data_IF_916237933272
#
_entry.id   IF_916237933272
#
_cell.length_a   1.000
_cell.length_b   1.000
_cell.length_c   1.000
_cell.angle_alpha   90.00
_cell.angle_beta   90.00
_cell.angle_gamma   90.00
#
_symmetry.space_group_name_H-M   'P 1'
#
loop_
_entity.id
_entity.type
_entity.pdbx_description
1 polymer ?
#
# COMPACT_ATOMS: atom_id res chain seq x y z
N UNK A 1 -34.46 27.75 -55.42
CA UNK A 1 -35.36 27.44 -54.57
C UNK A 1 -35.19 25.99 -53.67
N UNK A 2 -34.32 25.06 -53.88
CA UNK A 2 -34.20 23.54 -53.11
C UNK A 2 -32.86 23.53 -51.85
N UNK A 3 -32.33 24.74 -51.35
CA UNK A 3 -31.35 23.93 -50.16
C UNK A 3 -31.77 24.65 -49.06
N UNK A 4 -32.90 25.55 -48.85
CA UNK A 4 -33.38 25.57 -47.34
C UNK A 4 -34.66 24.61 -47.05
N UNK A 5 -35.02 23.43 -47.60
CA UNK A 5 -35.59 22.28 -46.84
C UNK A 5 -34.24 21.44 -45.99
N UNK A 6 -32.92 21.38 -46.30
CA UNK A 6 -32.19 20.27 -45.48
C UNK A 6 -31.36 21.06 -44.16
N UNK A 7 -31.95 22.35 -43.62
CA UNK A 7 -31.65 22.42 -42.70
C UNK A 7 -32.85 22.38 -41.38
N UNK A 8 -33.85 22.06 -42.05
CA UNK A 8 -35.25 21.59 -41.00
C UNK A 8 -35.57 20.71 -40.20
N UNK A 9 -34.71 19.59 -41.19
CA UNK A 9 -34.74 18.39 -40.34
C UNK A 9 -33.46 17.64 -39.56
N UNK A 10 -32.41 18.56 -39.53
CA UNK A 10 -31.27 18.45 -38.17
C UNK A 10 -31.43 19.20 -37.05
N UNK A 11 -32.78 19.80 -36.99
CA UNK A 11 -33.01 20.25 -35.82
C UNK A 11 -34.02 19.66 -34.91
N UNK A 12 -34.90 18.75 -35.67
CA UNK A 12 -35.75 18.04 -35.70
C UNK A 12 -35.23 16.10 -34.48
N UNK A 13 -34.30 16.36 -34.76
CA UNK A 13 -33.34 15.11 -34.24
C UNK A 13 -32.51 15.42 -33.03
N UNK A 14 -32.10 16.64 -32.80
CA UNK A 14 -31.81 17.40 -31.79
C UNK A 14 -32.81 17.14 -30.75
N UNK A 15 -33.96 17.27 -30.81
CA UNK A 15 -35.23 17.58 -29.65
C UNK A 15 -35.10 16.54 -29.24
N UNK A 16 -35.06 15.20 -29.82
CA UNK A 16 -35.70 13.94 -30.17
C UNK A 16 -35.19 13.35 -29.00
N UNK A 17 -33.17 13.49 -29.40
CA UNK A 17 -32.09 12.77 -28.31
C UNK A 17 -32.68 13.03 -27.19
N UNK A 18 -32.63 14.63 -26.49
CA UNK A 18 -32.91 15.02 -24.68
C UNK A 18 -33.94 14.39 -24.69
N UNK A 19 -35.08 13.96 -25.21
CA UNK A 19 -36.09 13.25 -24.60
C UNK A 19 -36.01 11.90 -24.07
N UNK A 20 -34.91 11.10 -24.82
CA UNK A 20 -34.44 10.04 -24.41
C UNK A 20 -33.60 9.60 -23.06
N UNK A 21 -33.65 10.45 -22.86
CA UNK A 21 -33.13 10.55 -21.70
C UNK A 21 -34.33 10.09 -20.59
N UNK A 22 -34.72 8.81 -20.45
CA UNK A 22 -35.44 8.43 -19.66
C UNK A 22 -34.07 8.28 -18.05
N UNK A 23 -34.41 9.21 -17.55
CA UNK A 23 -33.99 8.07 -15.91
C UNK A 23 -34.33 6.74 -15.29
N UNK A 24 -32.78 6.17 -16.48
CA UNK A 24 -32.89 4.93 -15.72
C UNK A 24 -32.54 5.79 -14.10
N UNK A 25 -33.80 5.63 -13.37
CA UNK A 25 -33.73 5.65 -11.81
C UNK A 25 -32.81 4.11 -11.51
N UNK A 26 -32.00 3.81 -11.65
CA UNK A 26 -31.08 2.72 -10.85
C UNK A 26 -31.52 3.51 -9.24
N UNK A 27 -32.09 1.78 -9.13
CA UNK A 27 -32.91 1.56 -7.76
C UNK A 27 -31.73 1.95 -6.20
N UNK A 28 -31.87 3.69 -6.09
CA UNK A 28 -31.18 4.17 -4.62
C UNK A 28 -31.53 2.26 -3.81
N UNK A 29 -30.60 1.56 -3.85
CA UNK A 29 -30.34 0.69 -2.81
C UNK A 29 -30.58 1.17 -1.57
N UNK A 30 -31.36 0.76 -1.09
CA UNK A 30 -31.96 1.96 0.20
C UNK A 30 -30.99 1.17 1.15
N UNK A 31 -30.40 2.51 1.77
CA UNK A 31 -29.08 2.49 2.52
C UNK A 31 -28.58 1.42 4.14
N UNK A 32 -28.87 0.01 3.53
CA UNK A 32 -28.93 -0.63 4.68
C UNK A 32 -27.22 -0.63 4.66
N UNK A 33 -26.58 0.15 6.24
CA UNK A 33 -25.11 0.57 6.66
C UNK A 33 -24.52 -1.05 5.85
N UNK A 34 -23.37 -0.56 4.82
CA UNK A 34 -22.40 -1.40 4.45
C UNK A 34 -22.02 -2.10 5.99
N UNK A 35 -22.18 -3.33 6.55
CA UNK A 35 -21.86 -4.16 7.52
C UNK A 35 -20.44 -3.49 7.62
N UNK A 36 -20.01 -2.78 8.89
CA UNK A 36 -18.41 -2.22 8.96
C UNK A 36 -18.03 -3.65 9.13
N UNK A 37 -17.03 -3.78 8.55
CA UNK A 37 -15.77 -5.05 7.97
C UNK A 37 -14.83 -4.92 9.54
N UNK A 38 -15.13 -5.75 10.27
CA UNK A 38 -14.11 -6.17 11.17
C UNK A 38 -12.90 -6.15 10.75
N UNK A 39 -11.53 -6.47 11.02
CA UNK A 39 -10.55 -6.65 10.77
C UNK A 39 -10.50 -8.06 10.90
N UNK A 40 -9.70 -8.72 9.84
CA UNK A 40 -9.35 -9.61 9.66
C UNK A 40 -8.21 -10.56 9.96
N UNK A 41 -8.19 -10.53 11.66
CA UNK A 41 -6.68 -10.64 12.39
C UNK A 41 -5.95 -11.54 11.79
N UNK A 42 -4.61 -11.24 11.38
CA UNK A 42 -3.62 -11.61 10.63
C UNK A 42 -3.87 -12.76 9.58
N UNK A 43 -5.03 -12.90 8.49
CA UNK A 43 -4.85 -13.28 7.84
C UNK A 43 -4.34 -12.69 6.87
N UNK A 44 -3.44 -11.45 6.62
CA UNK A 44 -2.44 -11.17 5.29
C UNK A 44 -1.07 -10.57 6.00
N UNK A 45 -0.77 -11.34 6.97
CA UNK A 45 0.42 -10.76 7.98
C UNK A 45 1.17 -11.20 6.56
N UNK A 46 1.30 -12.27 5.74
CA UNK A 46 2.37 -12.50 4.70
C UNK A 46 1.63 -11.88 3.42
N UNK A 47 2.42 -10.99 2.64
CA UNK A 47 2.05 -10.29 1.56
C UNK A 47 1.36 -11.46 0.31
N UNK A 48 0.45 -11.15 -0.43
CA UNK A 48 0.25 -11.80 -1.47
C UNK A 48 0.57 -11.41 -2.99
N UNK A 49 1.10 -9.82 -2.83
CA UNK A 49 1.87 -9.44 -3.77
C UNK A 49 3.40 -9.83 -4.27
N UNK A 50 3.30 -11.20 -4.77
CA UNK A 50 4.43 -11.77 -4.70
C UNK A 50 5.49 -11.37 -5.53
N UNK A 51 5.22 -10.16 -6.82
CA UNK A 51 6.06 -9.95 -7.23
C UNK A 51 6.35 -8.12 -6.93
N UNK A 52 7.18 -7.44 -5.95
CA UNK A 52 7.22 -6.04 -5.85
C UNK A 52 8.12 -5.65 -6.84
N UNK A 53 8.92 -5.65 -7.63
CA UNK A 53 9.63 -5.21 -8.48
C UNK A 53 9.56 -5.36 -9.93
N UNK A 54 8.12 -5.73 -9.96
CA UNK A 54 7.14 -4.79 -11.31
C UNK A 54 6.91 -3.61 -11.11
N UNK A 55 7.16 -3.34 -9.75
CA UNK A 55 6.65 -1.39 -9.47
C UNK A 55 7.70 -1.03 -9.70
N UNK A 56 8.96 -1.27 -9.67
CA UNK A 56 10.08 -0.55 -9.70
C UNK A 56 10.44 0.53 -10.98
N UNK A 57 9.51 0.73 -12.14
CA UNK A 57 9.48 2.09 -12.92
C UNK A 57 8.76 3.13 -12.16
N UNK A 58 7.84 2.66 -10.74
CA UNK A 58 6.69 3.40 -10.00
C UNK A 58 8.01 4.08 -8.86
N UNK A 59 8.67 3.21 -8.22
CA UNK A 59 9.52 2.99 -7.13
C UNK A 59 10.79 4.27 -7.44
N UNK A 60 11.56 4.09 -8.77
CA UNK A 60 12.28 4.91 -9.17
C UNK A 60 12.10 5.99 -9.44
N UNK A 61 10.86 6.45 -9.41
CA UNK A 61 10.32 8.29 -9.54
C UNK A 61 10.11 8.75 -8.12
N UNK A 62 9.86 8.02 -7.01
CA UNK A 62 9.50 8.39 -5.79
C UNK A 62 10.66 9.52 -5.47
N UNK A 63 10.03 10.87 -4.70
CA UNK A 63 10.77 11.96 -4.01
C UNK A 63 12.05 11.33 -3.21
N UNK A 64 11.98 9.69 -2.69
CA UNK A 64 12.72 9.63 -1.39
C UNK A 64 12.37 10.08 -0.42
N UNK A 65 10.85 10.87 -0.24
CA UNK A 65 10.10 11.05 1.51
C UNK A 65 10.08 10.12 1.95
N UNK A 66 8.77 10.44 2.70
CA UNK A 66 8.42 9.35 3.81
C UNK A 66 7.84 7.86 2.67
N UNK A 67 7.73 6.33 3.20
CA UNK A 67 6.71 5.71 2.48
C UNK A 67 5.69 5.18 3.44
N UNK A 68 4.43 6.05 3.06
CA UNK A 68 3.58 5.55 3.49
C UNK A 68 2.94 4.05 3.48
N UNK A 69 2.31 3.28 4.59
CA UNK A 69 1.83 2.16 3.38
C UNK A 69 1.06 1.33 4.28
N UNK A 70 -0.03 0.41 3.69
CA UNK A 70 -1.06 -0.54 4.53
C UNK A 70 0.19 -1.99 4.64
N UNK A 71 -0.32 -2.77 5.35
CA UNK A 71 -0.18 -4.02 5.66
C UNK A 71 1.70 -4.30 6.13
N UNK A 72 1.91 -5.44 5.59
CA UNK A 72 3.18 -5.87 6.55
C UNK A 72 4.90 -5.66 5.97
N UNK A 73 4.83 -7.25 5.40
CA UNK A 73 6.00 -6.84 4.44
C UNK A 73 6.08 -6.25 3.47
N UNK A 74 5.41 -5.66 2.41
CA UNK A 74 4.83 -5.24 1.36
C UNK A 74 5.80 -3.44 1.56
N UNK A 75 5.35 -2.99 3.13
CA UNK A 75 5.39 -1.95 3.67
C UNK A 75 6.99 -1.57 3.70
N UNK A 76 7.62 -2.45 4.29
CA UNK A 76 9.42 -2.56 4.37
C UNK A 76 10.00 -2.77 2.92
N UNK A 77 9.28 -3.89 2.11
CA UNK A 77 9.91 -3.97 0.73
C UNK A 77 9.56 -2.78 0.10
N UNK A 78 8.31 -1.84 -0.03
CA UNK A 78 8.35 -0.60 -1.05
C UNK A 78 9.25 0.65 -0.34
N UNK A 79 9.67 0.58 1.01
CA UNK A 79 10.12 1.85 1.94
C UNK A 79 11.88 1.52 1.04
N UNK A 80 12.56 0.29 1.36
CA UNK A 80 13.57 -0.67 1.05
C UNK A 80 13.66 0.06 -0.89
N UNK A 81 12.74 -0.53 -1.82
CA UNK A 81 12.99 -0.06 -3.69
C UNK A 81 12.72 1.32 -3.41
N UNK A 82 11.93 2.37 -2.65
CA UNK A 82 12.19 3.43 -2.89
C UNK A 82 13.20 4.30 -2.37
N UNK A 83 13.85 3.92 -1.32
CA UNK A 83 14.99 4.80 -0.68
C UNK A 83 14.18 5.87 0.45
N UNK A 84 13.37 5.81 0.78
CA UNK A 84 12.27 6.16 1.29
C UNK A 84 13.45 6.77 2.68
N UNK A 85 13.08 7.65 3.06
CA UNK A 85 13.71 9.09 4.23
C UNK A 85 13.14 8.22 5.67
N UNK A 86 12.25 7.55 5.46
CA UNK A 86 11.83 7.08 6.74
C UNK A 86 9.86 5.80 6.00
N UNK A 87 10.03 5.03 7.22
CA UNK A 87 8.52 4.11 6.36
C UNK A 87 7.62 4.68 7.90
N UNK A 88 6.61 4.53 7.66
CA UNK A 88 5.34 4.78 8.29
C UNK A 88 4.12 3.97 7.57
N UNK A 89 4.01 2.47 8.60
CA UNK A 89 3.06 1.62 8.33
C UNK A 89 1.75 1.76 9.12
N UNK A 90 1.03 2.05 8.34
CA UNK A 90 -1.06 2.03 8.76
C UNK A 90 -1.44 0.94 8.69
N UNK A 91 -1.97 0.66 9.09
CA UNK A 91 -3.55 -0.51 9.14
C UNK A 91 -4.44 -0.38 10.35
N UNK A 92 -5.68 -0.46 9.46
CA UNK A 92 -6.83 -0.60 10.73
C UNK A 92 -7.02 -2.23 11.04
N UNK A 93 -6.38 -3.25 10.95
CA UNK A 93 -5.58 -4.51 11.64
C UNK A 93 -4.91 -4.22 12.79
N UNK A 94 -4.74 -4.34 13.95
CA UNK A 94 -3.61 -4.06 14.93
C UNK A 94 -2.94 -5.22 15.03
N UNK A 95 -3.14 -6.28 14.44
CA UNK A 95 -2.19 -7.29 14.51
C UNK A 95 -0.83 -7.25 13.28
N UNK A 96 -1.76 -6.17 11.99
CA UNK A 96 -0.42 -5.74 11.17
C UNK A 96 0.57 -4.66 11.88
N UNK A 97 -0.12 -4.07 12.49
CA UNK A 97 0.84 -2.93 13.13
C UNK A 97 1.93 -4.09 14.51
N UNK A 98 1.33 -4.65 14.96
CA UNK A 98 2.17 -5.53 15.92
C UNK A 98 3.46 -5.98 15.41
N UNK A 99 2.83 -6.75 13.96
CA UNK A 99 4.01 -7.00 12.49
C UNK A 99 5.24 -6.02 12.49
N UNK A 100 4.50 -4.83 12.33
CA UNK A 100 6.00 -3.96 12.08
C UNK A 100 6.53 -3.29 13.10
N UNK A 101 5.77 -3.27 14.33
CA UNK A 101 6.81 -2.84 15.28
C UNK A 101 7.65 -4.06 15.72
N UNK A 102 7.26 -5.37 15.85
CA UNK A 102 8.67 -6.39 15.76
C UNK A 102 9.47 -6.44 14.81
N UNK A 103 8.71 -6.29 13.81
CA UNK A 103 10.10 -6.27 12.59
C UNK A 103 11.03 -4.59 12.55
N UNK A 104 10.71 -4.21 12.84
CA UNK A 104 11.41 -3.15 13.37
C UNK A 104 12.21 -3.15 14.46
N UNK A 105 11.71 -3.68 15.61
CA UNK A 105 13.10 -3.79 16.89
C UNK A 105 14.08 -5.14 16.29
N UNK A 106 13.57 -5.49 15.77
CA UNK A 106 14.77 -7.09 14.84
C UNK A 106 15.73 -6.25 14.03
N UNK A 107 14.90 -5.52 13.22
CA UNK A 107 15.80 -4.77 12.38
C UNK A 107 16.85 -3.96 13.55
N UNK A 108 16.42 -3.19 14.14
CA UNK A 108 17.22 -2.26 14.84
C UNK A 108 18.36 -3.22 15.50
N UNK A 109 18.03 -4.56 16.25
CA UNK A 109 18.33 -5.07 16.60
C UNK A 109 19.59 -5.88 16.24
N UNK A 110 19.61 -6.00 15.09
CA UNK A 110 20.16 -6.75 14.23
C UNK A 110 21.89 -6.22 13.85
N UNK A 111 22.80 -6.61 13.69
CA UNK A 111 23.94 -6.28 13.50
C UNK A 111 24.06 -6.20 12.08
N UNK A 112 23.64 -6.81 11.11
CA UNK A 112 23.55 -7.41 9.63
C UNK A 112 22.78 -8.43 9.24
N UNK A 113 22.79 -8.67 8.20
CA UNK A 113 21.40 -9.23 7.30
C UNK A 113 21.00 -10.42 7.53
N UNK A 114 21.98 -11.29 7.86
CA UNK A 114 22.47 -12.64 7.90
C UNK A 114 21.89 -12.93 9.59
N UNK A 115 22.40 -11.94 10.75
CA UNK A 115 22.03 -11.81 12.04
C UNK A 115 20.55 -11.68 11.85
N UNK A 116 20.01 -10.47 11.55
CA UNK A 116 18.65 -10.47 11.17
C UNK A 116 18.11 -11.36 10.41
N UNK A 117 17.99 -12.22 9.96
CA UNK A 117 17.32 -13.28 9.52
C UNK A 117 17.64 -14.00 10.74
N UNK A 118 18.60 -14.41 11.31
CA UNK A 118 18.84 -15.24 12.63
C UNK A 118 18.08 -15.10 13.52
N UNK A 119 17.66 -13.66 13.84
CA UNK A 119 16.70 -13.29 14.81
C UNK A 119 15.11 -13.27 14.54
N UNK A 120 14.93 -13.04 13.30
CA UNK A 120 14.13 -13.03 12.62
C UNK A 120 13.09 -14.80 12.68
N UNK A 121 13.97 -15.53 12.57
CA UNK A 121 13.09 -17.32 11.97
C UNK A 121 13.70 -17.94 13.09
N UNK A 122 15.20 -18.00 13.89
CA UNK A 122 15.70 -18.99 14.36
C UNK A 122 15.76 -18.72 16.05
N UNK A 123 16.21 -17.41 16.40
CA UNK A 123 16.87 -17.45 17.63
C UNK A 123 15.39 -17.02 18.73
N UNK A 124 15.86 -17.70 19.92
CA UNK A 124 14.95 -17.99 21.15
C UNK A 124 14.29 -16.48 21.37
N UNK A 125 13.38 -16.33 22.46
CA UNK A 125 13.29 -15.33 23.06
C UNK A 125 14.05 -14.72 24.28
N UNK A 126 15.01 -15.97 24.91
CA UNK A 126 15.99 -15.44 25.74
C UNK A 126 17.21 -14.62 24.72
N UNK A 127 17.47 -14.91 23.19
CA UNK A 127 17.88 -14.18 22.82
C UNK A 127 17.54 -12.99 22.33
N UNK A 128 16.08 -13.11 21.78
CA UNK A 128 15.64 -11.97 22.00
C UNK A 128 15.69 -10.61 23.13
N UNK A 129 16.11 -11.11 24.45
CA UNK A 129 15.57 -10.36 25.64
C UNK A 129 17.14 -10.06 25.60
N UNK A 130 18.45 -10.57 25.35
CA UNK A 130 19.47 -10.29 25.38
C UNK A 130 19.92 -9.07 24.63
N UNK A 131 19.44 -9.47 23.19
CA UNK A 131 19.57 -8.15 22.40
C UNK A 131 18.85 -6.82 22.54
N UNK A 132 17.38 -6.72 23.41
CA UNK A 132 17.33 -5.98 23.80
C UNK A 132 17.49 -5.01 24.93
N UNK A 133 18.77 -5.45 25.63
CA UNK A 133 19.76 -4.87 26.31
C UNK A 133 20.37 -3.63 25.64
N UNK A 134 20.96 -3.99 24.24
CA UNK A 134 21.40 -2.97 23.37
C UNK A 134 20.36 -1.92 23.16
N UNK A 135 18.87 -1.61 23.12
CA UNK A 135 17.85 -1.14 22.74
C UNK A 135 17.45 -0.03 23.83
N UNK A 136 16.41 0.83 23.15
CA UNK A 136 16.08 1.84 24.15
C UNK A 136 14.29 1.95 23.81
N UNK A 137 13.60 2.47 24.54
CA UNK A 137 12.42 2.41 24.18
C UNK A 137 11.37 1.53 24.00
N UNK A 138 9.91 1.81 22.96
CA UNK A 138 9.33 0.76 22.31
C UNK A 138 10.03 -0.44 21.58
N UNK A 139 11.20 0.08 20.86
CA UNK A 139 11.74 -1.11 20.75
C UNK A 139 12.58 -2.36 21.34
N UNK A 140 13.10 -1.92 22.93
CA UNK A 140 13.30 -2.94 23.67
C UNK A 140 12.20 -3.22 24.36
N UNK A 141 11.18 -2.84 24.74
CA UNK A 141 9.35 -3.14 24.96
C UNK A 141 9.10 -4.38 23.82
N UNK A 142 8.94 -3.76 22.99
CA UNK A 142 8.86 -4.85 21.93
C UNK A 142 9.20 -6.34 21.93
N UNK A 143 10.60 -6.15 22.02
CA UNK A 143 11.58 -7.61 22.40
C UNK A 143 11.90 -8.65 23.57
N UNK A 144 11.25 -7.48 24.52
CA UNK A 144 11.15 -8.42 25.82
C UNK A 144 9.31 -9.00 26.41
N UNK A 145 8.86 -7.98 25.69
CA UNK A 145 7.06 -8.45 25.50
C UNK A 145 7.19 -9.87 25.58
N UNK A 146 6.50 -10.80 26.46
CA UNK A 146 6.20 -12.38 25.77
C UNK A 146 4.12 -12.10 24.89
N UNK A 147 3.79 -11.19 24.85
CA UNK A 147 2.87 -10.94 23.71
C UNK A 147 3.30 -11.06 22.20
N UNK A 148 4.63 -9.76 22.27
CA UNK A 148 5.51 -9.79 21.04
C UNK A 148 5.72 -11.05 20.43
N UNK A 149 6.48 -11.78 21.27
CA UNK A 149 7.39 -13.03 21.07
C UNK A 149 6.61 -14.33 20.74
N UNK A 150 5.18 -14.44 21.36
CA UNK A 150 4.27 -15.46 21.12
C UNK A 150 3.49 -15.10 19.74
N UNK A 151 2.91 -13.65 19.44
CA UNK A 151 2.42 -13.47 18.12
C UNK A 151 3.51 -13.68 16.87
N UNK A 152 5.01 -13.52 17.04
CA UNK A 152 5.94 -13.25 16.52
C UNK A 152 6.01 -15.12 15.96
N UNK A 153 6.29 -15.96 16.86
CA UNK A 153 6.20 -17.51 17.10
C UNK A 153 5.49 -18.00 16.42
N UNK A 154 4.31 -17.74 16.80
CA UNK A 154 2.70 -18.13 16.07
C UNK A 154 3.14 -17.58 14.61
N UNK A 155 2.76 -16.62 13.99
CA UNK A 155 2.02 -16.14 13.10
C UNK A 155 3.28 -15.99 11.92
N UNK A 156 4.44 -15.41 12.25
CA UNK A 156 5.70 -15.71 11.45
C UNK A 156 6.41 -17.03 11.23
N UNK A 157 6.90 -17.16 12.40
CA UNK A 157 7.69 -18.47 12.21
C UNK A 157 6.99 -20.07 12.23
N UNK A 158 6.31 -20.51 12.64
CA UNK A 158 5.36 -21.78 13.18
C UNK A 158 4.19 -21.46 11.99
N UNK A 159 3.73 -20.77 11.33
CA UNK A 159 2.50 -20.53 10.39
C UNK A 159 3.09 -20.80 9.02
N UNK A 160 3.78 -21.93 8.71
CA UNK A 160 4.75 -22.51 7.60
C UNK A 160 3.24 -22.95 6.67
N UNK A 161 2.47 -23.01 6.87
CA UNK A 161 1.47 -23.56 6.26
C UNK A 161 1.36 -21.98 5.13
N UNK A 162 0.74 -21.19 6.33
CA UNK A 162 0.44 -19.71 5.29
C UNK A 162 1.53 -19.06 4.54
N UNK A 163 2.49 -19.12 4.87
CA UNK A 163 4.30 -18.48 4.63
C UNK A 163 4.59 -19.44 3.11
N UNK A 164 4.21 -20.72 2.77
CA UNK A 164 4.54 -21.77 2.07
C UNK A 164 3.58 -22.12 1.16
N UNK A 165 1.72 -22.28 1.56
CA UNK A 165 1.13 -22.36 0.88
C UNK A 165 -0.22 -21.06 0.10
N UNK A 166 -0.30 -20.23 0.73
CA UNK A 166 -0.75 -18.93 0.40
C UNK A 166 0.57 -17.77 -0.69
N UNK A 167 1.60 -18.05 -0.12
CA UNK A 167 2.38 -16.82 -0.42
C UNK A 167 3.90 -16.93 -0.27
N UNK A 168 4.37 -18.50 -0.98
CA UNK A 168 5.06 -19.49 -1.02
C UNK A 168 6.43 -18.38 -1.61
N UNK A 169 8.12 -18.42 -0.88
CA UNK A 169 8.71 -18.03 -1.28
C UNK A 169 9.36 -16.91 -0.48
N UNK A 170 8.82 -15.95 0.39
CA UNK A 170 9.56 -15.09 1.29
C UNK A 170 10.62 -15.44 2.14
N UNK A 171 10.04 -16.28 2.71
CA UNK A 171 11.55 -17.08 3.48
C UNK A 171 12.43 -17.87 2.47
N UNK A 172 12.55 -17.92 1.45
CA UNK A 172 13.19 -18.97 0.34
C UNK A 172 14.04 -18.24 -0.55
N UNK A 173 15.13 -17.56 -1.18
CA UNK A 173 15.98 -17.31 -1.40
C UNK A 173 15.96 -17.01 -3.26
N UNK A 174 14.94 -16.09 -3.95
CA UNK A 174 14.83 -16.01 -5.31
C UNK A 174 16.33 -16.91 -6.05
N UNK A 175 15.98 -16.91 -7.11
CA UNK A 175 16.97 -17.41 -8.01
C UNK A 175 16.78 -17.49 -9.48
N UNK A 176 15.79 -16.83 -10.32
CA UNK A 176 15.17 -16.58 -10.82
C UNK A 176 14.43 -15.28 -11.21
N UNK A 177 14.32 -14.53 -11.85
CA UNK A 177 13.41 -13.17 -12.12
C UNK A 177 11.94 -13.55 -12.38
N UNK A 178 11.31 -14.75 -12.54
CA UNK A 178 10.19 -15.41 -12.39
C UNK A 178 9.34 -15.52 -10.82
N UNK A 179 10.64 -16.20 -10.23
CA UNK A 179 10.56 -15.62 -8.84
C UNK A 179 10.06 -15.35 -8.09
N UNK A 180 9.35 -15.23 -7.02
CA UNK A 180 8.57 -14.29 -6.28
C UNK A 180 9.28 -13.68 -5.22
N UNK A 181 9.30 -12.46 -5.00
CA UNK A 181 10.08 -10.94 -4.38
C UNK A 181 11.19 -11.11 -4.78
N UNK A 182 11.44 -11.54 -6.44
CA UNK A 182 13.06 -11.91 -7.37
C UNK A 182 13.23 -10.01 -6.93
N UNK A 183 14.80 -9.89 -6.41
CA UNK A 183 15.10 -8.18 -6.55
C UNK A 183 14.60 -7.66 -5.81
N UNK A 184 13.57 -7.84 -4.84
CA UNK A 184 12.61 -7.28 -3.93
C UNK A 184 12.49 -7.24 -2.41
N UNK A 185 13.06 -8.66 -2.28
CA UNK A 185 13.45 -9.30 -0.56
C UNK A 185 14.82 -8.69 0.22
N UNK A 186 14.28 -8.03 1.20
CA UNK A 186 15.49 -7.24 1.89
C UNK A 186 15.57 -8.57 2.39
N UNK A 187 15.22 -10.27 2.97
CA UNK A 187 15.69 -10.91 3.54
C UNK A 187 17.13 -11.42 3.03
N UNK A 188 17.32 -11.44 1.41
CA UNK A 188 18.54 -11.74 0.91
C UNK A 188 19.47 -11.17 -0.06
N UNK A 189 18.97 -9.72 0.16
CA UNK A 189 19.53 -8.65 -0.45
C UNK A 189 20.16 -7.41 0.61
N UNK A 190 21.83 -7.38 0.46
CA UNK A 190 22.23 -6.59 1.82
C UNK A 190 21.89 -5.29 1.58
N UNK A 191 21.67 -4.38 0.22
CA UNK A 191 21.47 -3.19 -0.04
C UNK A 191 20.13 -2.60 0.65
N UNK A 192 18.67 -3.77 0.78
CA UNK A 192 17.43 -3.23 1.23
C UNK A 192 17.61 -3.31 2.52
N UNK A 193 17.89 -4.50 2.93
CA UNK A 193 19.04 -4.48 4.71
C UNK A 193 19.12 -3.67 5.31
N UNK A 194 20.20 -2.92 4.86
CA UNK A 194 21.04 -2.05 5.35
C UNK A 194 20.33 -0.78 4.95
N UNK A 195 19.24 -0.22 4.48
CA UNK A 195 18.71 0.77 4.06
C UNK A 195 17.18 0.57 5.50
N UNK A 196 16.63 -0.26 5.59
CA UNK A 196 15.76 -0.41 6.35
C UNK A 196 16.59 -0.74 7.50
N UNK A 197 17.64 -1.14 7.69
CA UNK A 197 18.53 -1.17 9.33
C UNK A 197 18.35 -0.06 9.66
N UNK A 198 19.35 0.97 8.58
CA UNK A 198 18.93 2.13 8.94
C UNK A 198 18.34 3.17 9.65
N UNK A 199 17.00 2.62 8.99
CA UNK A 199 15.91 3.35 8.85
C UNK A 199 15.34 3.22 10.59
N UNK A 200 15.57 1.96 10.93
CA UNK A 200 15.21 1.12 12.31
C UNK A 200 15.85 1.95 13.38
N UNK A 201 16.91 1.61 13.18
CA UNK A 201 17.91 2.01 13.98
C UNK A 201 18.18 3.67 14.27
N UNK A 202 18.17 4.10 13.71
CA UNK A 202 17.55 5.50 13.92
C UNK A 202 16.28 6.45 13.91
N UNK A 203 15.31 5.43 13.96
CA UNK A 203 13.43 5.37 14.73
C UNK A 203 13.20 5.99 13.56
N UNK A 204 13.10 5.90 12.93
CA UNK A 204 12.45 6.57 11.15
C UNK A 204 11.65 5.45 10.58
N UNK A 205 11.18 4.22 11.42
CA UNK A 205 10.07 3.43 11.88
C UNK A 205 9.03 3.71 12.57
N UNK A 206 7.84 4.17 12.17
CA UNK A 206 6.66 4.16 12.48
C UNK A 206 5.40 3.53 12.30
N UNK A 207 4.46 3.13 13.18
CA UNK A 207 3.32 2.06 12.86
C UNK A 207 2.42 2.75 13.58
N UNK A 208 1.21 3.04 13.16
CA UNK A 208 0.03 3.11 13.84
C UNK A 208 -1.25 2.93 13.64
N UNK A 209 -2.40 2.15 14.34
CA UNK A 209 -4.30 1.95 13.72
C UNK A 209 -4.53 3.14 13.10
N UNK A 210 -4.98 2.63 11.66
CA UNK A 210 -5.63 3.80 11.32
C UNK A 210 -6.56 3.02 10.02
N UNK A 211 -7.43 3.55 10.78
CA UNK A 211 -8.61 2.93 9.31
C UNK A 211 -9.05 3.85 8.51
N UNK A 212 -8.41 3.63 7.38
CA UNK A 212 -8.67 4.86 6.55
C UNK A 212 -10.08 4.91 5.60
N UNK A 213 -11.34 4.39 6.46
CA UNK A 213 -12.57 4.34 6.26
C UNK A 213 -12.98 5.61 7.14
N UNK A 214 -12.49 5.99 7.96
CA UNK A 214 -12.66 6.87 9.32
C UNK A 214 -11.68 8.43 9.49
N UNK A 215 -12.54 9.50 8.68
CA UNK A 215 -12.41 10.30 8.57
C UNK A 215 -11.28 11.28 9.72
N UNK A 216 -11.96 11.25 10.69
CA UNK A 216 -10.74 11.78 11.60
C UNK A 216 -9.60 11.06 12.31
N UNK A 217 -9.62 9.60 11.72
CA UNK A 217 -8.08 9.02 12.12
C UNK A 217 -7.70 9.19 10.67
N UNK A 218 -7.83 9.41 9.51
CA UNK A 218 -6.84 9.92 8.55
C UNK A 218 -6.32 11.28 8.85
N UNK A 219 -7.80 12.38 8.97
CA UNK A 219 -7.09 13.60 9.73
C UNK A 219 -6.10 13.67 10.78
N UNK A 220 -6.12 13.24 11.90
CA UNK A 220 -5.68 12.94 12.69
C UNK A 220 -3.95 12.44 12.58
N UNK A 221 -3.69 11.48 11.47
CA UNK A 221 -2.53 11.19 10.92
C UNK A 221 -1.93 11.90 10.20
N UNK A 222 -2.80 12.90 9.17
CA UNK A 222 -2.12 13.45 8.48
C UNK A 222 -1.50 14.49 8.87
N UNK A 223 -2.47 15.65 10.04
CA UNK A 223 -1.98 16.10 11.34
C UNK A 223 -0.37 16.06 11.64
N UNK A 224 0.05 14.42 12.01
CA UNK A 224 0.52 13.87 12.87
C UNK A 224 2.44 13.96 11.97
N UNK A 225 1.68 13.69 10.49
CA UNK A 225 2.83 13.48 9.31
C UNK A 225 3.27 15.14 9.60
N UNK A 226 2.14 15.87 9.12
CA UNK A 226 2.55 17.89 8.91
C UNK A 226 3.87 17.81 10.63
N UNK A 227 2.77 17.74 11.33
CA UNK A 227 3.53 18.25 12.49
C UNK A 227 5.21 18.10 12.77
N UNK A 228 5.27 16.48 12.11
CA UNK A 228 6.88 15.91 12.09
C UNK A 228 7.47 16.63 10.97
N UNK A 229 7.16 17.67 10.31
CA UNK A 229 7.76 18.07 8.97
C UNK A 229 8.78 17.33 7.82
N UNK A 230 7.18 15.86 8.01
CA UNK A 230 7.69 15.27 7.09
C UNK A 230 7.14 15.26 5.68
N UNK A 231 8.62 15.12 4.50
CA UNK A 231 7.63 15.10 3.29
C UNK A 231 7.20 13.76 2.85
N UNK A 232 5.59 13.89 1.98
CA UNK A 232 5.25 12.22 1.36
C UNK A 232 5.65 12.32 0.53
N UNK A 233 6.63 10.91 -0.11
CA UNK A 233 6.99 10.33 -0.91
C UNK A 233 6.11 9.12 -1.92
N UNK A 234 5.59 8.04 -0.86
CA UNK A 234 4.86 7.21 -1.80
C UNK A 234 3.64 6.70 -0.49
N UNK A 235 2.05 6.96 -1.01
CA UNK A 235 1.24 6.28 -0.28
C UNK A 235 0.72 5.28 -0.34
N UNK A 236 1.36 3.97 -0.54
CA UNK A 236 1.12 2.64 -0.80
C UNK A 236 -0.36 1.98 -0.24
N UNK A 237 -1.56 1.90 -0.49
CA UNK A 237 -2.57 1.45 -0.07
C UNK A 237 -3.31 0.12 -0.29
N UNK A 238 -2.30 -0.80 -1.49
CA UNK A 238 -2.22 -1.76 -1.66
C UNK A 238 -3.89 -1.95 -2.50
N UNK A 239 -4.85 -2.76 -2.39
CA UNK A 239 -5.93 -2.94 -3.42
C UNK A 239 -7.38 -2.55 -2.38
N UNK A 240 -7.04 -1.40 -1.69
CA UNK A 240 -7.50 -0.76 -0.74
C UNK A 240 -9.50 -0.66 -1.27
N UNK A 241 -8.65 0.36 -2.90
CA UNK A 241 -9.67 0.54 -3.78
C UNK A 241 -10.89 -0.34 -4.48
N UNK A 242 -10.11 -1.62 -4.33
CA UNK A 242 -10.98 -3.35 -4.30
C UNK A 242 -12.81 -2.78 -3.52
N UNK A 243 -14.06 -2.97 -4.33
CA UNK A 243 -15.13 -3.25 -3.74
C UNK A 243 -14.79 -4.41 -3.03
N UNK A 244 -14.10 -5.79 -2.84
CA UNK A 244 -14.10 -6.52 -1.94
C UNK A 244 -13.36 -6.06 -0.57
N UNK A 245 -12.15 -4.61 -0.80
CA UNK A 245 -11.75 -4.35 0.66
C UNK A 245 -12.81 -3.09 1.06
N UNK A 246 -12.46 -2.07 0.72
CA UNK A 246 -13.25 -0.46 1.09
C UNK A 246 -13.76 0.63 -0.20
N UNK A 247 -13.54 -0.07 -1.32
CA UNK A 247 -14.26 0.43 -2.98
C UNK A 247 -13.27 1.96 -3.13
N UNK A 248 -13.12 2.22 -4.24
CA UNK A 248 -13.26 3.39 -4.76
C UNK A 248 -13.92 4.83 -4.20
N UNK A 249 -14.81 4.81 -3.48
CA UNK A 249 -15.32 5.65 -2.87
C UNK A 249 -14.22 6.29 -1.81
N UNK A 250 -14.22 5.10 -0.58
CA UNK A 250 -13.36 5.55 0.47
C UNK A 250 -12.16 5.57 -0.15
N UNK A 251 -11.12 4.95 -0.90
CA UNK A 251 -10.08 5.82 -2.05
C UNK A 251 -9.95 7.11 -2.09
N UNK A 252 -11.05 8.03 -3.13
CA UNK A 252 -11.02 8.82 -3.27
C UNK A 252 -10.84 9.77 -2.42
N UNK A 253 -11.57 9.28 -0.99
CA UNK A 253 -11.76 10.28 0.05
C UNK A 253 -10.61 10.61 1.07
N UNK A 254 -9.60 9.38 1.24
CA UNK A 254 -8.43 9.20 1.75
C UNK A 254 -7.33 10.05 1.04
N UNK A 255 -7.00 9.76 -0.07
CA UNK A 255 -6.74 10.48 -1.24
C UNK A 255 -6.53 12.12 -1.41
N UNK A 256 -7.73 12.29 -1.30
CA UNK A 256 -8.39 13.61 -1.39
C UNK A 256 -8.11 14.27 0.10
N UNK A 257 -7.56 13.82 1.05
CA UNK A 257 -7.33 14.51 2.66
C UNK A 257 -6.02 14.18 2.96
N UNK A 258 -5.01 13.31 1.76
CA UNK A 258 -3.69 13.44 2.00
C UNK A 258 -3.07 14.69 0.73
N UNK A 259 -3.53 14.47 -0.31
CA UNK A 259 -3.42 15.43 -1.28
C UNK A 259 -3.06 16.62 -0.59
N UNK A 260 -3.97 17.43 0.41
CA UNK A 260 -3.59 18.78 0.76
C UNK A 260 -2.79 19.27 1.42
N UNK A 261 -1.95 17.75 1.57
CA UNK A 261 0.01 17.78 2.61
C UNK A 261 0.62 17.32 1.65
N UNK A 262 0.46 16.95 0.72
CA UNK A 262 0.88 15.74 -0.18
C UNK A 262 1.89 17.15 -1.22
N UNK A 263 3.55 16.64 -1.41
CA UNK A 263 4.19 17.63 -2.66
C UNK A 263 3.15 17.42 -3.99
N UNK A 264 3.57 17.89 -4.75
CA UNK A 264 3.37 17.73 -5.99
C UNK A 264 3.80 16.50 -6.76
N UNK A 265 4.70 15.75 -6.05
CA UNK A 265 5.66 15.09 -6.64
C UNK A 265 5.33 13.49 -5.92
N UNK A 266 4.68 13.40 -4.73
CA UNK A 266 3.99 12.63 -3.80
C UNK A 266 3.43 11.30 -4.43
N UNK A 267 3.76 10.48 -4.78
CA UNK A 267 3.03 9.05 -5.19
C UNK A 267 2.08 8.25 -4.45
N UNK A 268 0.62 8.17 -5.28
CA UNK A 268 -0.36 7.44 -4.60
C UNK A 268 -0.11 6.29 -5.48
N UNK A 269 0.00 5.15 -4.99
CA UNK A 269 0.51 3.81 -5.25
C UNK A 269 -0.38 2.49 -4.68
N UNK A 270 -1.28 2.32 -5.65
CA UNK A 270 -2.52 1.07 -5.62
C UNK A 270 -2.31 -0.33 -6.31
N UNK A 271 -2.78 -1.26 -5.75
CA UNK A 271 -2.88 -2.54 -6.67
C UNK A 271 -4.30 -3.23 -6.83
N UNK A 272 -3.72 -3.97 -7.89
CA UNK A 272 -5.23 -4.54 -8.19
C UNK A 272 -4.46 -6.38 -9.10
N UNK A 273 -5.52 -7.13 -8.42
CA UNK A 273 -5.56 -8.22 -9.20
C UNK A 273 -5.52 -8.37 -10.36
N UNK A 274 -4.45 -8.76 -11.23
CA UNK A 274 -5.11 -9.35 -12.92
C UNK A 274 -5.64 -10.59 -13.23
N UNK A 275 -5.92 -11.58 -12.53
CA UNK A 275 -7.35 -12.62 -12.57
C UNK A 275 -7.70 -12.75 -11.22
N UNK A 276 -8.84 -13.47 -10.62
CA UNK A 276 -9.77 -14.00 -10.00
C UNK A 276 -9.33 -14.97 -9.00
N UNK A 277 -7.87 -15.56 -9.45
CA UNK A 277 -7.37 -16.17 -8.49
C UNK A 277 -5.69 -15.59 -7.97
N UNK A 278 -5.48 -14.42 -7.67
CA UNK A 278 -5.30 -13.90 -6.50
C UNK A 278 -3.49 -14.02 -6.59
N UNK A 279 -3.32 -14.67 -7.68
CA UNK A 279 -1.63 -14.42 -7.18
C UNK A 279 -0.65 -13.21 -8.48
N UNK A 280 -1.38 -12.85 -9.34
CA UNK A 280 -0.52 -12.21 -10.04
C UNK A 280 -1.05 -10.52 -9.96
N UNK A 281 -0.47 -9.91 -9.38
CA UNK A 281 -0.99 -8.79 -9.20
C UNK A 281 -0.21 -7.30 -10.35
N UNK A 282 -0.94 -5.99 -10.08
CA UNK A 282 -1.20 -5.12 -11.34
C UNK A 282 -1.08 -3.96 -10.39
N UNK A 283 0.15 -2.88 -10.63
CA UNK A 283 0.23 -1.88 -10.03
C UNK A 283 0.11 -0.51 -11.02
N UNK A 284 -0.43 0.35 -9.85
CA UNK A 284 -0.99 1.21 -10.50
C UNK A 284 -0.23 3.01 -9.58
N UNK A 285 0.54 3.57 -10.20
CA UNK A 285 0.40 4.76 -9.37
C UNK A 285 -0.04 6.54 -10.01
N UNK A 286 -0.38 7.08 -9.21
CA UNK A 286 -0.66 8.58 -9.90
C UNK A 286 0.02 9.85 -9.43
N UNK A 287 0.72 10.89 -9.83
CA UNK A 287 1.11 11.67 -8.99
C UNK A 287 0.34 12.55 -8.14
N UNK A 288 0.26 13.21 -6.87
CA UNK A 288 -0.60 14.33 -6.36
C UNK A 288 -0.59 15.43 -7.60
N UNK A 289 0.27 15.84 -8.25
CA UNK A 289 0.16 17.18 -9.39
C UNK A 289 -1.15 16.79 -10.16
N UNK A 290 -1.16 15.51 -10.42
CA UNK A 290 -2.26 14.86 -11.42
C UNK A 290 -3.50 15.26 -11.09
N UNK A 291 -3.56 14.82 -9.45
CA UNK A 291 -4.86 14.51 -8.94
C UNK A 291 -5.10 16.10 -7.81
N UNK A 292 -4.46 16.98 -7.47
CA UNK A 292 -4.79 18.21 -6.91
C UNK A 292 -5.71 18.92 -7.73
N UNK A 293 -6.80 19.44 -6.77
CA UNK A 293 -7.96 19.96 -7.11
C UNK A 293 -8.95 19.11 -7.77
N UNK A 294 -8.77 18.29 -7.65
CA UNK A 294 -9.88 17.19 -7.91
C UNK A 294 -10.87 17.01 -6.47
N UNK A 295 -12.17 17.40 -6.82
CA UNK A 295 -13.57 16.51 -5.94
C UNK A 295 -13.42 15.01 -6.05
N UNK A 296 -14.11 14.38 -4.71
CA UNK A 296 -14.00 13.08 -4.02
C UNK A 296 -15.14 12.44 -5.21
N UNK A 297 -15.67 13.34 -6.15
CA UNK A 297 -16.44 12.43 -7.42
C UNK A 297 -15.68 12.19 -8.47
N UNK A 298 -15.02 13.23 -8.86
CA UNK A 298 -13.71 13.13 -9.41
C UNK A 298 -12.79 11.93 -9.92
N UNK A 299 -12.73 12.39 -8.87
CA UNK A 299 -11.52 10.94 -7.80
C UNK A 299 -11.62 9.34 -7.99
N UNK A 300 -13.15 9.32 -7.37
CA UNK A 300 -13.82 8.55 -7.68
C UNK A 300 -13.78 7.96 -8.93
N UNK A 301 -14.30 8.83 -9.77
CA UNK A 301 -14.91 8.49 -10.90
C UNK A 301 -13.19 7.70 -11.67
N UNK A 302 -12.36 8.99 -11.50
CA UNK A 302 -11.06 8.15 -11.77
C UNK A 302 -10.43 7.19 -11.74
N UNK A 303 -10.22 6.72 -10.22
CA UNK A 303 -10.71 5.22 -10.04
C UNK A 303 -11.31 4.06 -10.61
N UNK A 304 -12.19 4.43 -11.05
CA UNK A 304 -13.14 3.80 -11.58
C UNK A 304 -13.11 3.30 -12.72
N UNK A 305 -12.12 4.17 -13.21
CA UNK A 305 -11.83 4.26 -14.88
C UNK A 305 -10.18 3.46 -14.76
N UNK A 306 -9.42 3.71 -14.20
CA UNK A 306 -8.05 3.38 -13.76
C UNK A 306 -8.02 2.15 -13.48
N UNK A 307 -8.67 1.28 -12.49
CA UNK A 307 -8.39 -0.05 -12.09
C UNK A 307 -8.98 -0.39 -13.14
N UNK A 308 -10.19 -0.24 -13.76
CA UNK A 308 -10.59 -0.75 -15.12
C UNK A 308 -9.75 -0.82 -16.22
N UNK A 309 -9.00 0.06 -16.60
CA UNK A 309 -7.74 0.11 -17.44
C UNK A 309 -6.76 -0.95 -16.96
N UNK A 310 -6.88 -1.22 -15.97
CA UNK A 310 -5.10 -1.77 -15.53
C UNK A 310 -6.19 -3.28 -15.30
N UNK A 311 -7.33 -3.69 -14.99
CA UNK A 311 -7.50 -4.83 -15.32
C UNK A 311 -7.73 -5.00 -16.84
N UNK A 312 -7.76 -4.52 -17.51
CA UNK A 312 -8.51 -4.88 -19.25
C UNK A 312 -7.25 -5.19 -19.97
N UNK A 313 -5.88 -4.43 -19.32
CA UNK A 313 -4.28 -4.70 -20.27
C UNK A 313 -3.38 -5.76 -19.64
N UNK A 314 -3.58 -6.60 -20.81
CA UNK A 314 -2.76 -7.31 -20.33
C UNK A 314 -1.18 -7.44 -20.35
N UNK A 315 -1.03 -6.97 -20.98
CA UNK A 315 0.78 -6.33 -20.69
C UNK A 315 1.06 -5.24 -19.94
N UNK A 316 0.06 -4.51 -19.30
CA UNK A 316 0.50 -3.28 -18.46
C UNK A 316 1.25 -4.21 -16.97
N UNK A 317 2.02 -4.15 -16.43
CA UNK A 317 2.19 -5.09 -15.03
C UNK A 317 2.40 -3.42 -13.92
N UNK A 318 3.12 -2.55 -14.54
CA UNK A 318 3.07 -1.07 -13.73
C UNK A 318 2.71 -0.02 -14.64
N UNK A 319 1.88 0.60 -14.10
CA UNK A 319 1.29 1.96 -15.07
C UNK A 319 1.75 3.35 -13.76
N UNK A 320 2.26 4.24 -14.55
CA UNK A 320 2.52 5.75 -13.98
C UNK A 320 1.46 6.49 -14.98
N UNK A 321 0.27 7.20 -14.09
CA UNK A 321 -0.56 8.33 -15.10
C UNK A 321 0.75 9.49 -14.45
N UNK A 322 1.73 9.75 -14.89
CA UNK A 322 2.69 10.74 -14.78
C UNK A 322 4.03 10.58 -15.73
N UNK A 323 3.95 10.45 -16.37
CA UNK A 323 5.65 10.53 -17.38
C UNK A 323 6.58 11.42 -17.24
N UNK A 324 5.73 12.95 -17.13
CA UNK A 324 6.65 13.81 -16.93
C UNK A 324 7.34 13.96 -15.80
N UNK A 325 6.89 12.96 -14.80
CA UNK A 325 7.62 12.67 -13.52
C UNK A 325 9.31 12.21 -13.57
N UNK A 326 10.09 13.44 -13.31
CA UNK A 326 11.09 13.46 -13.63
C UNK A 326 12.05 12.10 -12.58
N UNK A 327 12.96 11.49 -12.98
CA UNK A 327 13.95 10.62 -11.99
C UNK A 327 14.92 11.70 -11.29
N UNK A 328 14.64 11.59 -9.83
CA UNK A 328 15.40 12.06 -8.76
C UNK A 328 16.75 11.62 -8.94
#
# INVERSE_FOLDING_TARGET
MRKWRALAIRIVWLAIVCAAQRTLCYPQTSGLPIPERKPSLGVYIPPNEQHPALALPIYRKSNHGVYVSVGTERSFIGAALTEAQALIVIDYDPDAVRFANINRALLAASTDRADYVRLRLHASQDVWRQRSQELTGEDKETLVSPPSWTFWDQKVRKNTWAWNSAFQHFNTEPKHPDDPFFASDYLFDDGLYNHLSRLAKSSRIWSRVVDLRRDNEVRAFCDDIKSKHLRLGVIDTSDVPSPSEAGTSVAAHYVMLFSEYAQDDTLFLNTAPARAQGVVWRYFAFSNRTIRGLDETMLKRWYDIEIKKIADSPQARALLDDPELTTH
#
